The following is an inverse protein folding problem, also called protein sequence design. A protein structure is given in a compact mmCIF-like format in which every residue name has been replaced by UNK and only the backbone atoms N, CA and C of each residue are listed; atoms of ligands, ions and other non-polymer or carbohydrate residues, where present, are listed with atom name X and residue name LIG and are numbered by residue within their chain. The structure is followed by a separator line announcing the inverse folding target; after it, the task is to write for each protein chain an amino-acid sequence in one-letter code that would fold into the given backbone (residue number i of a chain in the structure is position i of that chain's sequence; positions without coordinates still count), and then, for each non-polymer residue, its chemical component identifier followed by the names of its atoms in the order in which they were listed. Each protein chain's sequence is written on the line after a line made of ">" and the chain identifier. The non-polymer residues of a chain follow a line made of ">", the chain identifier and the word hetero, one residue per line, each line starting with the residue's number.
data_IF_291350326339
#
_entry.id   IF_291350326339
#
_cell.length_a   1.000
_cell.length_b   1.000
_cell.length_c   1.000
_cell.angle_alpha   90.00
_cell.angle_beta   90.00
_cell.angle_gamma   90.00
#
_symmetry.space_group_name_H-M   'P 1'
#
loop_
_entity.id
_entity.type
_entity.pdbx_description
1 polymer ?
#
# COMPACT_ATOMS: atom_id res chain seq x y z
N UNK A 1 -35.08 -12.16 8.44
CA UNK A 1 -34.22 -11.21 8.32
C UNK A 1 -33.56 -11.30 9.38
N UNK A 2 -31.98 -11.49 9.54
CA UNK A 2 -31.91 -11.37 10.59
C UNK A 2 -30.85 -9.88 10.94
N UNK A 3 -31.10 -8.73 11.16
CA UNK A 3 -30.44 -7.82 11.44
C UNK A 3 -28.97 -7.80 12.03
N UNK A 4 -28.47 -7.68 11.37
CA UNK A 4 -26.76 -8.03 11.35
C UNK A 4 -26.28 -6.30 12.34
N UNK A 5 -26.13 -6.90 13.73
CA UNK A 5 -25.86 -5.74 14.55
C UNK A 5 -24.30 -5.36 14.17
N UNK A 6 -24.02 -4.07 14.24
CA UNK A 6 -22.46 -3.51 13.83
C UNK A 6 -22.24 -2.83 15.19
N UNK A 7 -21.00 -3.47 15.29
CA UNK A 7 -19.87 -2.96 16.48
C UNK A 7 -18.93 -2.00 16.21
N UNK A 8 -19.49 -0.64 16.68
CA UNK A 8 -18.36 0.54 16.00
C UNK A 8 -17.22 0.50 16.46
N UNK A 9 -15.80 0.67 16.20
CA UNK A 9 -14.48 0.90 16.43
C UNK A 9 -14.34 2.27 16.41
N UNK A 10 -13.42 2.35 17.89
CA UNK A 10 -12.63 4.22 17.96
C UNK A 10 -11.86 3.94 17.77
N UNK A 11 -11.06 5.33 17.70
CA UNK A 11 -9.63 5.50 18.72
C UNK A 11 -9.51 6.21 20.11
N UNK A 12 -8.32 5.89 20.52
CA UNK A 12 -8.29 6.19 22.14
C UNK A 12 -9.07 8.00 22.05
N UNK A 13 -9.27 8.61 21.06
CA UNK A 13 -9.93 9.85 21.33
C UNK A 13 -11.24 10.24 21.28
N UNK A 14 -11.94 8.86 20.95
CA UNK A 14 -13.20 8.68 20.98
C UNK A 14 -13.92 8.81 19.18
N UNK A 15 -13.16 8.86 18.74
CA UNK A 15 -13.31 9.31 17.32
C UNK A 15 -13.63 7.75 16.66
N UNK A 16 -14.71 7.60 15.66
CA UNK A 16 -15.45 6.24 15.18
C UNK A 16 -14.50 6.05 13.95
N UNK A 17 -13.66 4.75 13.94
CA UNK A 17 -12.77 4.57 12.98
C UNK A 17 -13.68 4.13 11.81
N UNK A 18 -14.54 2.84 12.28
CA UNK A 18 -14.62 2.08 11.30
C UNK A 18 -15.95 1.30 12.20
N UNK A 19 -16.59 -0.03 11.36
CA UNK A 19 -17.82 -0.91 12.36
C UNK A 19 -17.14 -2.43 11.71
N UNK A 20 -17.25 -3.65 12.75
CA UNK A 20 -17.34 -4.48 12.31
C UNK A 20 -18.83 -5.47 12.22
N UNK A 21 -19.04 -6.24 11.85
CA UNK A 21 -20.42 -6.85 12.39
C UNK A 21 -20.26 -7.97 13.69
N UNK A 22 -21.11 -8.19 14.24
CA UNK A 22 -20.91 -9.58 15.11
C UNK A 22 -20.19 -10.84 15.00
N UNK A 23 -20.67 -11.20 13.72
CA UNK A 23 -20.01 -12.46 12.52
C UNK A 23 -18.62 -12.19 12.95
N UNK A 24 -18.11 -11.05 12.28
CA UNK A 24 -16.50 -10.79 12.44
C UNK A 24 -16.11 -10.52 13.48
N UNK A 25 -16.87 -10.26 14.85
CA UNK A 25 -16.35 -9.99 16.18
C UNK A 25 -16.32 -11.87 16.57
N UNK A 26 -17.26 -12.57 16.14
CA UNK A 26 -16.91 -14.11 16.32
C UNK A 26 -15.64 -15.01 15.69
N UNK A 27 -15.16 -14.49 14.96
CA UNK A 27 -13.56 -14.84 14.56
C UNK A 27 -12.67 -14.05 14.95
N UNK A 28 -12.74 -12.91 15.83
CA UNK A 28 -11.48 -12.12 16.54
C UNK A 28 -11.11 -13.75 17.73
N UNK A 29 -9.73 -13.81 17.74
CA UNK A 29 -9.55 -14.94 18.57
C UNK A 29 -9.48 -14.69 20.15
N UNK A 30 -9.86 -14.85 20.81
CA UNK A 30 -9.94 -14.19 22.24
C UNK A 30 -9.01 -14.17 23.20
N UNK A 31 -7.77 -15.34 22.64
CA UNK A 31 -6.62 -15.46 23.35
C UNK A 31 -5.50 -14.78 22.77
N UNK A 32 -6.02 -13.75 21.91
CA UNK A 32 -4.47 -13.04 21.05
C UNK A 32 -5.19 -11.41 21.03
N UNK A 33 -6.51 -11.03 22.20
CA UNK A 33 -6.86 -9.88 22.27
C UNK A 33 -6.09 -9.43 23.54
N UNK A 34 -4.99 -8.25 22.82
CA UNK A 34 -3.81 -7.66 23.80
C UNK A 34 -4.60 -6.14 24.29
N UNK A 35 -4.78 -6.62 25.48
CA UNK A 35 -5.04 -5.03 25.78
C UNK A 35 -3.85 -3.99 25.79
N UNK A 36 -2.60 -4.16 25.38
CA UNK A 36 -1.70 -3.53 25.08
C UNK A 36 -1.97 -2.93 23.46
N UNK A 37 -3.48 -3.30 23.28
CA UNK A 37 -4.20 -2.56 21.91
C UNK A 37 -5.43 -2.41 21.49
N UNK A 38 -6.34 -3.17 22.50
CA UNK A 38 -7.40 -3.36 22.36
C UNK A 38 -8.16 -2.83 23.62
N UNK A 39 -9.11 -2.29 23.78
CA UNK A 39 -10.31 -2.27 24.70
C UNK A 39 -11.54 -2.31 24.76
N UNK A 40 -12.12 -3.64 24.83
CA UNK A 40 -13.35 -4.38 24.43
C UNK A 40 -13.99 -4.00 25.48
N UNK A 41 -15.51 -3.05 25.09
CA UNK A 41 -16.48 -2.54 25.78
C UNK A 41 -17.77 -3.77 24.33
N UNK A 42 -18.86 -4.04 25.70
CA UNK A 42 -20.10 -4.81 25.19
C UNK A 42 -20.73 -4.53 24.38
N UNK A 43 -20.26 -3.02 23.66
CA UNK A 43 -21.46 -2.36 22.66
C UNK A 43 -19.94 -1.64 21.90
N UNK A 44 -18.49 -1.56 21.97
CA UNK A 44 -17.74 -0.92 21.06
C UNK A 44 -16.25 -1.34 21.30
N UNK A 45 -15.43 -1.55 20.57
CA UNK A 45 -13.76 -1.66 20.80
C UNK A 45 -13.25 -0.19 20.51
N UNK A 46 -12.20 -0.30 21.23
CA UNK A 46 -10.80 1.21 21.05
C UNK A 46 -10.05 0.37 20.61
N UNK A 47 -9.37 0.63 19.36
CA UNK A 47 -8.29 0.58 19.23
C UNK A 47 -6.89 1.63 19.19
N UNK A 48 -5.95 1.00 19.53
CA UNK A 48 -4.98 1.86 19.93
C UNK A 48 -3.98 2.09 19.33
N UNK A 49 -3.50 3.00 19.10
CA UNK A 49 -2.66 3.25 18.07
C UNK A 49 -0.89 2.42 18.04
N UNK A 50 -1.06 2.22 18.62
CA UNK A 50 0.44 0.94 19.52
C UNK A 50 -0.10 -0.09 18.38
N UNK A 51 -1.04 -0.60 18.20
CA UNK A 51 -1.42 -1.69 17.13
C UNK A 51 -0.57 -1.69 15.94
N UNK A 52 -0.67 -0.29 15.60
CA UNK A 52 -0.80 -0.10 14.13
C UNK A 52 0.79 0.59 13.95
N UNK A 53 1.78 0.90 15.13
CA UNK A 53 3.07 1.11 15.48
C UNK A 53 4.29 -0.01 15.55
N UNK A 54 4.41 -1.06 15.91
CA UNK A 54 4.91 -2.37 16.41
C UNK A 54 5.97 -2.51 15.28
N UNK A 55 7.08 -2.82 15.82
CA UNK A 55 8.36 -2.87 15.96
C UNK A 55 9.06 -3.76 14.44
N UNK A 56 7.44 -4.80 14.48
CA UNK A 56 7.52 -6.47 13.48
C UNK A 56 6.63 -5.74 12.62
N UNK A 57 6.15 -4.37 12.29
CA UNK A 57 5.59 -3.83 10.89
C UNK A 57 6.68 -4.51 9.46
N UNK A 58 6.18 -4.89 8.70
CA UNK A 58 6.48 -4.88 7.12
C UNK A 58 7.43 -3.96 6.72
N UNK A 59 8.59 -3.88 6.80
CA UNK A 59 9.70 -2.36 6.48
C UNK A 59 9.64 -2.85 5.18
N UNK A 60 9.92 -1.63 4.45
CA UNK A 60 10.39 -1.50 3.08
C UNK A 60 11.57 -2.11 2.64
N UNK A 61 11.30 -3.03 1.46
CA UNK A 61 12.59 -3.73 1.24
C UNK A 61 13.27 -3.22 -0.30
N UNK A 62 14.66 -2.86 -0.07
CA UNK A 62 15.41 -2.88 -1.57
C UNK A 62 16.14 -4.01 -1.79
N UNK A 63 16.19 -4.05 -3.42
CA UNK A 63 17.03 -5.14 -3.86
C UNK A 63 17.02 -4.46 -5.43
N UNK A 64 18.08 -5.51 -6.05
CA UNK A 64 18.47 -5.41 -7.56
C UNK A 64 18.17 -6.21 -8.31
N UNK A 65 17.53 -5.61 -9.56
CA UNK A 65 17.28 -6.78 -10.51
C UNK A 65 18.00 -6.61 -11.75
N UNK A 66 18.71 -7.57 -12.36
CA UNK A 66 20.04 -7.41 -13.25
C UNK A 66 19.45 -8.54 -14.74
N UNK A 67 19.06 -8.35 -15.60
CA UNK A 67 18.12 -9.19 -16.45
C UNK A 67 17.02 -10.36 -15.68
N UNK A 68 16.95 -11.34 -15.68
CA UNK A 68 16.22 -11.97 -14.49
C UNK A 68 16.64 -12.79 -12.97
N UNK A 69 17.96 -12.18 -12.54
CA UNK A 69 18.75 -12.19 -11.40
C UNK A 69 18.26 -11.47 -10.66
N UNK A 70 18.31 -11.61 -9.62
CA UNK A 70 18.02 -11.12 -7.81
C UNK A 70 19.15 -10.78 -7.14
N UNK A 71 19.41 -9.62 -6.68
CA UNK A 71 20.88 -9.32 -5.83
C UNK A 71 20.50 -8.32 -4.65
N UNK A 72 20.59 -9.12 -3.54
CA UNK A 72 20.25 -8.25 -2.18
C UNK A 72 21.31 -6.94 -2.24
N UNK A 73 22.30 -6.54 -2.77
CA UNK A 73 23.49 -5.49 -3.10
C UNK A 73 23.40 -5.37 -4.53
N UNK A 74 23.86 -4.13 -4.75
CA UNK A 74 24.17 -3.50 -6.35
C UNK A 74 25.43 -4.78 -6.76
N UNK A 75 25.69 -4.94 -8.09
CA UNK A 75 27.01 -5.70 -7.80
C UNK A 75 27.91 -4.16 -8.48
N UNK A 76 28.96 -4.37 -8.68
CA UNK A 76 30.13 -3.44 -9.17
C UNK A 76 29.75 -3.19 -10.92
N UNK A 77 30.13 -1.73 -11.22
CA UNK A 77 30.20 -1.63 -12.15
C UNK A 77 28.68 -2.05 -13.41
N UNK A 78 27.38 -2.18 -12.58
CA UNK A 78 26.10 -2.37 -13.04
C UNK A 78 25.45 -0.96 -12.89
N UNK A 79 25.10 -0.31 -13.98
CA UNK A 79 24.12 0.79 -13.66
C UNK A 79 22.65 0.55 -13.20
N UNK A 80 21.96 0.83 -12.09
CA UNK A 80 20.75 0.42 -12.15
C UNK A 80 19.58 1.98 -12.05
N UNK A 81 18.91 1.78 -12.75
CA UNK A 81 17.43 1.93 -12.49
C UNK A 81 17.00 1.99 -11.45
N UNK A 82 16.47 3.37 -10.42
CA UNK A 82 15.63 3.36 -8.94
C UNK A 82 14.28 3.21 -9.46
N UNK A 83 13.65 1.99 -9.46
CA UNK A 83 12.51 1.81 -9.27
C UNK A 83 11.59 1.78 -8.01
N UNK A 84 10.83 2.52 -7.80
CA UNK A 84 9.35 2.79 -6.24
C UNK A 84 8.44 1.78 -6.55
N UNK A 85 7.82 0.37 -6.23
CA UNK A 85 7.16 -0.11 -6.15
C UNK A 85 6.71 -0.11 -5.21
N UNK A 86 5.32 0.20 -5.06
CA UNK A 86 4.03 0.59 -4.20
C UNK A 86 3.08 -0.03 -4.10
N UNK A 87 2.68 -1.09 -3.06
CA UNK A 87 1.48 -1.95 -2.67
C UNK A 87 0.60 -1.65 -1.69
N UNK A 88 -0.38 -1.61 -1.68
CA UNK A 88 -1.24 -1.23 -0.56
C UNK A 88 -1.38 -1.73 0.78
N UNK A 89 -0.84 -3.05 0.82
CA UNK A 89 -0.56 -3.46 2.15
C UNK A 89 0.06 -4.79 2.07
N UNK A 90 0.67 -5.67 3.23
CA UNK A 90 1.22 -6.67 3.26
C UNK A 90 0.87 -7.71 3.08
N UNK A 91 1.15 -9.08 2.28
CA UNK A 91 0.18 -9.99 2.60
C UNK A 91 0.21 -10.84 3.77
N UNK A 92 -0.68 -12.07 4.15
CA UNK A 92 -1.02 -12.21 5.25
C UNK A 92 0.55 -13.30 5.59
N UNK A 93 0.63 -13.56 4.07
CA UNK A 93 2.04 -14.42 4.58
C UNK A 93 3.54 -13.87 4.88
N UNK A 94 3.36 -12.59 4.56
CA UNK A 94 4.41 -11.93 5.31
C UNK A 94 4.24 -11.48 6.69
N UNK A 95 3.96 -12.25 8.00
CA UNK A 95 4.18 -12.27 8.90
C UNK A 95 4.18 -13.89 9.75
N UNK A 96 4.84 -14.01 10.47
CA UNK A 96 5.21 -15.41 11.15
C UNK A 96 4.50 -15.26 12.49
N UNK A 97 3.30 -16.19 12.38
CA UNK A 97 2.24 -16.09 13.62
C UNK A 97 2.50 -16.84 14.33
N UNK A 98 3.50 -17.79 14.43
CA UNK A 98 3.74 -18.71 15.53
C UNK A 98 4.84 -18.27 16.50
N UNK A 99 6.07 -17.10 15.56
CA UNK A 99 6.63 -16.23 16.34
C UNK A 99 6.39 -14.89 16.77
N UNK A 100 4.88 -14.56 17.64
CA UNK A 100 4.60 -13.52 18.00
C UNK A 100 4.01 -12.32 16.70
N UNK A 101 3.82 -12.73 16.14
CA UNK A 101 3.36 -12.01 14.99
C UNK A 101 4.55 -11.21 14.28
N UNK A 102 5.86 -11.60 13.89
CA UNK A 102 7.03 -10.78 13.44
C UNK A 102 6.62 -10.82 12.13
N UNK A 103 6.81 -9.64 11.73
CA UNK A 103 6.51 -9.55 10.06
C UNK A 103 8.41 -10.05 9.52
N UNK A 104 8.12 -10.25 8.29
CA UNK A 104 9.05 -11.01 7.09
C UNK A 104 8.86 -9.66 6.12
N UNK A 105 9.95 -10.15 5.28
CA UNK A 105 9.88 -9.19 3.83
C UNK A 105 8.52 -9.25 3.20
N UNK A 106 8.13 -7.80 2.76
CA UNK A 106 7.37 -7.97 1.56
C UNK A 106 7.62 -8.50 0.95
N UNK A 107 6.86 -9.33 0.04
CA UNK A 107 6.72 -10.39 -1.13
C UNK A 107 6.75 -11.75 -0.72
N UNK A 108 6.75 -11.56 0.94
CA UNK A 108 6.74 -13.46 1.37
C UNK A 108 6.05 -14.64 0.71
N UNK A 109 6.76 -15.17 0.15
CA UNK A 109 5.67 -16.18 -0.36
C UNK A 109 4.90 -16.16 -2.15
N UNK A 110 5.20 -14.52 -2.21
CA UNK A 110 4.96 -14.57 -3.96
C UNK A 110 5.79 -13.83 -4.90
N UNK A 111 7.35 -13.90 -3.83
CA UNK A 111 8.78 -13.14 -4.67
C UNK A 111 9.04 -13.84 -5.33
N UNK A 112 8.80 -15.23 -6.09
CA UNK A 112 9.30 -15.66 -7.49
C UNK A 112 8.55 -15.29 -8.25
N UNK A 113 6.99 -15.21 -8.24
CA UNK A 113 6.45 -14.68 -9.12
C UNK A 113 6.49 -13.15 -9.92
N UNK A 114 7.38 -12.47 -8.61
CA UNK A 114 7.52 -10.98 -8.81
C UNK A 114 8.53 -10.99 -9.56
N UNK A 115 9.39 -11.56 -9.02
CA UNK A 115 10.89 -12.04 -10.14
C UNK A 115 10.81 -12.12 -11.61
N UNK A 116 9.58 -13.05 -11.98
CA UNK A 116 9.38 -13.46 -13.41
C UNK A 116 8.78 -12.19 -14.27
N UNK A 117 7.53 -11.20 -13.37
CA UNK A 117 6.96 -10.49 -13.62
C UNK A 117 7.29 -9.17 -14.06
N UNK A 118 7.83 -8.65 -12.72
CA UNK A 118 8.67 -7.36 -12.80
C UNK A 118 9.63 -6.84 -14.03
N UNK A 119 10.65 -7.81 -14.84
CA UNK A 119 11.24 -7.66 -16.18
C UNK A 119 9.71 -6.97 -16.94
N UNK A 120 9.27 -8.27 -17.27
CA UNK A 120 8.33 -8.12 -18.42
C UNK A 120 7.44 -6.67 -18.25
N UNK A 121 6.93 -5.74 -16.84
CA UNK A 121 6.57 -5.19 -16.70
C UNK A 121 6.95 -3.60 -16.94
N UNK A 122 8.60 -4.15 -16.50
CA UNK A 122 9.63 -2.76 -17.07
C UNK A 122 9.69 -2.73 -18.28
N UNK A 123 9.88 -3.82 -19.05
CA UNK A 123 9.59 -3.95 -20.71
C UNK A 123 8.68 -2.95 -21.40
N UNK A 124 7.39 -2.75 -20.66
CA UNK A 124 6.30 -2.36 -21.58
C UNK A 124 6.54 -1.00 -21.06
N UNK A 125 6.91 -0.58 -19.91
CA UNK A 125 7.28 0.55 -19.27
C UNK A 125 8.63 1.31 -20.35
N UNK A 126 9.27 1.11 -20.44
CA UNK A 126 10.91 1.40 -20.73
C UNK A 126 11.07 1.27 -22.11
N UNK A 127 10.32 -0.05 -22.80
CA UNK A 127 10.70 -0.79 -24.25
C UNK A 127 12.07 -0.70 -24.31
N UNK A 128 12.51 -0.92 -23.26
CA UNK A 128 14.12 -1.64 -22.93
C UNK A 128 14.41 -2.91 -22.16
N UNK A 129 14.77 -4.11 -22.83
CA UNK A 129 15.59 -5.12 -21.74
C UNK A 129 16.64 -5.12 -21.33
N UNK A 130 17.29 -4.16 -21.21
CA UNK A 130 18.73 -4.58 -21.00
C UNK A 130 18.93 -3.52 -19.67
N UNK A 131 17.67 -2.91 -19.32
CA UNK A 131 18.13 -2.36 -17.74
C UNK A 131 18.06 -2.83 -16.94
N UNK A 132 18.77 -2.81 -15.75
CA UNK A 132 18.93 -3.33 -14.65
C UNK A 132 18.30 -2.07 -13.63
N UNK A 133 17.45 -2.38 -11.91
CA UNK A 133 16.94 -1.96 -11.71
C UNK A 133 17.06 -2.13 -10.15
N UNK A 134 17.38 -1.11 -9.58
CA UNK A 134 17.10 -1.36 -8.06
C UNK A 134 15.67 -0.86 -7.81
N UNK A 135 14.96 -1.89 -6.87
CA UNK A 135 13.58 -1.97 -6.95
C UNK A 135 13.35 -1.57 -5.34
N UNK A 136 12.70 -0.63 -4.91
CA UNK A 136 11.98 -0.72 -3.64
C UNK A 136 10.60 -0.76 -3.47
N UNK A 137 10.34 -1.93 -3.02
CA UNK A 137 8.97 -2.36 -2.11
C UNK A 137 8.89 -1.47 -1.26
N UNK A 138 7.34 -0.95 -1.22
CA UNK A 138 7.15 0.39 -0.18
C UNK A 138 5.44 0.21 0.16
N UNK A 139 5.44 0.06 1.37
CA UNK A 139 3.92 -0.53 1.70
C UNK A 139 3.39 0.96 2.66
N UNK A 140 2.79 1.55 2.22
CA UNK A 140 2.41 3.00 2.89
C UNK A 140 1.83 2.80 3.79
N UNK A 141 0.54 1.95 4.33
CA UNK A 141 0.31 1.66 5.71
C UNK A 141 0.41 -0.29 5.63
N UNK A 142 1.76 -0.36 6.28
CA UNK A 142 2.36 -1.52 6.27
C UNK A 142 1.42 -2.41 7.91
N UNK A 143 0.01 -2.69 7.38
CA UNK A 143 -0.63 -3.18 8.38
C UNK A 143 -2.19 -3.87 7.89
N UNK A 144 -2.45 -3.49 6.79
CA UNK A 144 -3.89 -3.73 6.56
C UNK A 144 -4.03 -5.21 6.70
N UNK A 145 -3.19 -6.16 6.10
CA UNK A 145 -3.75 -7.65 6.10
C UNK A 145 -3.23 -8.33 7.58
N UNK A 146 -2.57 -7.61 8.72
CA UNK A 146 -2.09 -8.04 9.37
C UNK A 146 -3.58 -8.18 10.45
N UNK A 147 -4.42 -7.62 10.13
CA UNK A 147 -5.56 -7.74 10.47
C UNK A 147 -6.46 -9.45 10.34
N UNK A 148 -5.73 -10.38 9.47
CA UNK A 148 -5.67 -11.57 9.63
C UNK A 148 -5.72 -12.26 11.25
N UNK A 149 -4.72 -11.65 11.50
CA UNK A 149 -4.26 -12.30 12.88
C UNK A 149 -5.26 -12.18 14.30
N UNK A 150 -6.62 -11.35 13.83
CA UNK A 150 -6.95 -10.45 14.69
C UNK A 150 -8.64 -11.39 13.92
N UNK A 151 -8.62 -11.08 12.74
CA UNK A 151 -9.99 -12.19 12.01
C UNK A 151 -9.94 -12.90 11.11
N UNK A 152 -8.95 -14.00 11.19
CA UNK A 152 -8.25 -15.08 10.59
C UNK A 152 -9.29 -15.43 8.99
N UNK A 153 -8.87 -14.49 8.37
CA UNK A 153 -9.20 -14.37 6.98
C UNK A 153 -10.53 -13.69 6.19
N UNK A 154 -11.65 -13.37 7.66
CA UNK A 154 -13.17 -13.28 7.37
C UNK A 154 -13.28 -11.73 7.80
N UNK A 155 -12.09 -10.84 7.47
CA UNK A 155 -12.75 -9.54 7.85
C UNK A 155 -13.53 -8.99 6.32
N UNK A 156 -14.74 -7.85 6.18
CA UNK A 156 -14.88 -7.33 5.32
C UNK A 156 -13.95 -6.44 5.10
N UNK A 157 -13.53 -5.97 3.43
CA UNK A 157 -12.93 -5.18 2.61
C UNK A 157 -13.52 -3.90 3.08
N UNK A 158 -14.57 -3.69 3.53
CA UNK A 158 -15.01 -2.12 4.13
C UNK A 158 -14.15 -2.11 5.42
N UNK A 159 -14.17 -2.83 6.46
CA UNK A 159 -13.80 -2.73 7.57
C UNK A 159 -11.73 -2.69 7.35
N UNK A 160 -11.14 -3.29 6.47
CA UNK A 160 -10.19 -3.36 6.17
C UNK A 160 -9.56 -1.88 5.53
N UNK A 161 -10.79 -1.51 4.90
CA UNK A 161 -10.07 0.03 4.06
C UNK A 161 -10.59 1.20 5.29
N UNK A 162 -11.85 1.01 5.80
CA UNK A 162 -11.74 1.95 7.17
C UNK A 162 -10.36 1.93 8.22
N UNK A 163 -9.99 0.74 8.30
CA UNK A 163 -8.74 0.55 9.36
C UNK A 163 -7.40 1.23 8.59
N UNK A 164 -7.23 0.86 7.19
CA UNK A 164 -6.54 1.48 6.36
C UNK A 164 -6.38 3.01 6.29
N UNK A 165 -7.71 3.67 6.41
CA UNK A 165 -7.29 5.05 6.42
C UNK A 165 -7.19 5.57 7.37
N UNK A 166 -7.57 4.90 8.91
CA UNK A 166 -7.18 5.73 10.31
C UNK A 166 -5.91 5.68 9.95
N UNK A 167 -4.86 4.58 9.44
CA UNK A 167 -3.52 4.68 9.47
C UNK A 167 -3.04 5.71 8.41
N UNK A 168 -3.64 5.63 7.34
CA UNK A 168 -3.24 6.54 6.33
C UNK A 168 -3.21 8.24 7.02
N UNK A 169 -4.48 8.47 7.73
CA UNK A 169 -4.92 9.96 8.28
C UNK A 169 -4.22 10.56 9.43
N UNK A 170 -5.18 9.67 10.12
CA UNK A 170 -4.81 9.89 11.94
C UNK A 170 -3.56 9.63 12.32
N UNK A 171 -3.07 8.05 12.30
CA UNK A 171 -1.41 7.93 12.01
C UNK A 171 -0.94 8.49 11.62
N UNK A 172 -1.00 9.16 10.21
CA UNK A 172 -0.15 10.17 9.44
C UNK A 172 1.00 9.44 8.50
N UNK A 173 0.66 8.16 8.14
CA UNK A 173 1.47 7.48 7.43
C UNK A 173 1.72 8.07 5.99
N UNK A 174 0.85 8.56 5.95
CA UNK A 174 1.03 9.24 4.50
C UNK A 174 1.77 10.68 4.67
N UNK A 175 2.18 11.12 5.67
CA UNK A 175 3.76 12.00 5.93
C UNK A 175 4.72 11.81 5.90
N UNK A 176 4.61 9.95 6.53
CA UNK A 176 6.02 9.46 6.59
C UNK A 176 6.40 8.98 4.86
N UNK A 177 5.51 9.04 3.80
CA UNK A 177 5.47 8.28 2.60
C UNK A 177 6.12 9.24 1.54
N UNK A 178 5.46 10.51 2.36
CA UNK A 178 6.20 12.20 1.61
C UNK A 178 7.55 12.43 2.37
N UNK A 179 8.10 12.28 3.33
CA UNK A 179 9.15 12.22 4.08
C UNK A 179 10.14 11.28 3.11
N UNK A 180 9.74 10.13 2.61
CA UNK A 180 10.33 9.21 2.46
C UNK A 180 10.83 9.30 0.06
N UNK A 181 9.86 10.00 0.84
CA UNK A 181 10.25 10.99 -1.45
C UNK A 181 10.63 11.84 -1.39
N UNK A 182 10.47 12.76 -0.35
CA UNK A 182 11.12 14.15 -0.14
C UNK A 182 12.73 13.96 -0.42
N UNK A 183 13.28 12.45 0.39
CA UNK A 183 14.86 12.50 0.38
C UNK A 183 15.46 11.71 -0.63
N UNK A 184 14.79 10.85 -1.82
CA UNK A 184 14.94 9.93 -2.46
C UNK A 184 14.27 10.44 -3.70
N UNK A 185 15.04 10.13 -5.17
CA UNK A 185 14.51 10.15 -6.69
C UNK A 185 14.59 8.84 -7.10
N UNK A 186 13.77 8.21 -7.86
CA UNK A 186 13.53 7.00 -8.74
C UNK A 186 13.19 7.86 -10.16
N UNK A 187 13.70 6.57 -11.13
CA UNK A 187 13.65 6.56 -12.32
C UNK A 187 12.11 6.64 -12.67
N UNK A 188 11.54 5.76 -12.18
CA UNK A 188 10.21 5.20 -11.90
C UNK A 188 9.37 4.75 -10.81
N UNK A 189 8.40 5.78 -10.88
CA UNK A 189 7.24 5.34 -9.40
C UNK A 189 6.14 4.50 -10.26
N UNK A 190 6.00 2.85 -9.55
CA UNK A 190 4.79 2.19 -9.82
C UNK A 190 3.69 2.11 -8.73
N UNK A 191 2.73 2.63 -8.81
CA UNK A 191 1.45 2.26 -7.89
C UNK A 191 0.61 0.95 -8.30
N UNK A 192 0.78 -0.09 -7.66
CA UNK A 192 0.59 -1.71 -7.93
C UNK A 192 -0.69 -1.62 -6.62
N UNK A 193 -1.36 -0.71 -6.36
CA UNK A 193 -2.51 -0.37 -5.55
C UNK A 193 -4.05 -1.40 -6.16
N UNK A 194 -4.70 -1.79 -5.39
CA UNK A 194 -6.42 -1.91 -5.48
C UNK A 194 -6.97 -0.48 -6.21
N UNK A 195 -8.03 -0.37 -6.75
CA UNK A 195 -8.90 0.97 -6.80
C UNK A 195 -9.34 1.86 -6.50
N UNK A 196 -9.54 1.29 -5.01
CA UNK A 196 -9.27 2.29 -4.38
C UNK A 196 -8.71 3.07 -3.25
N UNK A 197 -7.51 1.80 -3.27
CA UNK A 197 -6.16 2.48 -2.62
C UNK A 197 -5.43 3.71 -3.51
N UNK A 198 -5.36 3.24 -4.34
CA UNK A 198 -4.69 3.77 -5.64
C UNK A 198 -4.82 5.69 -6.00
N UNK A 199 -6.21 5.33 -5.64
CA UNK A 199 -6.46 7.08 -6.27
C UNK A 199 -6.21 7.64 -4.93
N UNK A 200 -6.11 7.15 -3.43
CA UNK A 200 -5.57 8.06 -2.36
C UNK A 200 -4.15 8.20 -2.45
N UNK A 201 -3.62 6.87 -2.94
CA UNK A 201 -1.96 6.91 -2.64
C UNK A 201 -1.72 8.22 -3.88
N UNK A 202 -2.30 8.23 -5.08
CA UNK A 202 -1.85 8.48 -6.31
C UNK A 202 -1.84 10.07 -5.96
N UNK A 203 -3.02 10.52 -5.26
CA UNK A 203 -3.19 11.49 -5.42
C UNK A 203 -2.30 12.47 -3.92
N UNK A 204 -1.33 11.60 -3.09
CA UNK A 204 -0.15 11.84 -2.85
C UNK A 204 1.13 12.30 -3.39
N UNK A 205 1.19 10.95 -4.24
CA UNK A 205 2.65 11.28 -5.63
C UNK A 205 2.05 12.30 -6.47
N UNK A 206 0.96 12.64 -6.83
CA UNK A 206 0.93 13.99 -7.66
C UNK A 206 1.22 15.11 -7.33
N UNK A 207 1.41 15.20 -6.04
CA UNK A 207 2.00 16.27 -5.74
C UNK A 207 3.42 16.55 -4.96
N UNK A 208 4.46 15.07 -5.28
CA UNK A 208 6.16 14.94 -5.22
C UNK A 208 6.59 14.40 -6.43
N UNK A 209 5.78 13.72 -7.46
CA UNK A 209 6.37 13.20 -8.88
C UNK A 209 5.96 13.83 -9.92
N UNK A 210 6.21 13.86 -10.90
CA UNK A 210 6.04 14.48 -12.24
C UNK A 210 5.15 12.80 -13.56
N UNK A 211 5.68 11.83 -13.36
CA UNK A 211 5.38 10.34 -13.65
C UNK A 211 4.81 9.27 -12.49
N UNK A 212 3.87 9.08 -12.95
CA UNK A 212 3.50 7.45 -12.14
C UNK A 212 3.39 6.75 -13.08
N UNK A 213 3.26 5.35 -12.78
CA UNK A 213 2.70 3.95 -13.72
C UNK A 213 1.75 3.19 -13.07
N UNK A 214 0.74 3.73 -13.20
CA UNK A 214 -0.85 2.61 -12.06
C UNK A 214 -0.61 0.89 -13.36
N UNK A 215 -0.38 0.52 -12.52
CA UNK A 215 -1.16 -1.39 -12.83
C UNK A 215 -2.45 -1.47 -12.71
N UNK A 216 -3.32 -2.10 -13.66
CA UNK A 216 -4.46 -2.70 -13.36
C UNK A 216 -4.51 -3.99 -13.18
N UNK A 217 -4.29 -4.47 -11.90
CA UNK A 217 -4.42 -5.96 -11.73
C UNK A 217 -3.83 -6.35 -10.46
N UNK A 218 -4.37 -6.05 -9.34
CA UNK A 218 -3.13 -6.03 -8.06
C UNK A 218 -4.00 -7.27 -7.12
N UNK A 219 -4.60 -8.34 -7.49
CA UNK A 219 -4.83 -9.28 -6.22
C UNK A 219 -3.30 -10.45 -6.50
N UNK A 220 -2.71 -10.59 -5.14
CA UNK A 220 -1.95 -11.61 -5.66
C UNK A 220 -2.06 -13.12 -6.11
N UNK A 221 -3.41 -13.46 -6.74
CA UNK A 221 -3.75 -14.33 -7.58
C UNK A 221 -3.51 -13.71 -8.93
N UNK A 222 -3.32 -12.77 -9.34
CA UNK A 222 -3.41 -12.48 -11.13
C UNK A 222 -1.92 -13.06 -11.41
N UNK A 223 -1.29 -12.95 -10.54
CA UNK A 223 0.18 -13.30 -10.88
C UNK A 223 0.13 -14.65 -11.13
N UNK A 224 -0.70 -15.75 -10.30
CA UNK A 224 -0.61 -17.16 -10.79
C UNK A 224 -0.72 -17.17 -12.44
N UNK A 225 -1.27 -16.35 -12.94
CA UNK A 225 -1.34 -16.66 -14.84
C UNK A 225 -0.28 -17.23 -15.51
N UNK A 226 -0.03 -17.41 -16.55
CA UNK A 226 1.25 -17.68 -17.59
C UNK A 226 1.58 -16.48 -18.24
N UNK A 227 0.45 -15.93 -18.51
CA UNK A 227 0.17 -14.83 -19.25
C UNK A 227 -0.20 -13.79 -18.58
N UNK A 228 0.53 -12.19 -18.12
CA UNK A 228 0.12 -11.13 -17.67
C UNK A 228 0.02 -10.00 -18.08
N UNK A 229 -1.18 -9.53 -18.33
CA UNK A 229 -1.85 -8.08 -18.81
C UNK A 229 -1.89 -7.21 -17.91
N UNK A 230 -0.62 -6.73 -17.49
CA UNK A 230 -0.55 -5.47 -16.52
C UNK A 230 -1.29 -4.53 -16.30
N UNK A 231 -1.98 -4.02 -17.72
CA UNK A 231 -3.22 -3.11 -17.55
C UNK A 231 -2.47 -1.73 -17.56
N UNK A 232 -1.75 -1.25 -17.78
CA UNK A 232 -0.10 -0.11 -17.81
C UNK A 232 -1.28 1.32 -17.93
N UNK A 233 -1.46 2.25 -17.09
CA UNK A 233 -1.62 3.48 -17.31
C UNK A 233 -0.47 4.32 -16.82
N UNK A 234 -0.22 5.47 -18.07
CA UNK A 234 1.36 6.42 -17.65
C UNK A 234 0.32 7.65 -17.11
N UNK A 235 0.40 7.82 -15.93
CA UNK A 235 0.22 9.70 -15.75
C UNK A 235 0.97 10.63 -15.04
N UNK A 236 0.46 11.72 -16.07
CA UNK A 236 1.52 12.86 -16.01
C UNK A 236 1.14 13.95 -15.30
N UNK A 237 1.61 13.77 -13.84
CA UNK A 237 1.63 15.08 -13.02
C UNK A 237 1.88 15.99 -13.08
N UNK A 238 0.39 17.09 -13.26
CA UNK A 238 1.06 18.49 -13.47
C UNK A 238 1.30 19.48 -12.52
N UNK A 239 2.77 19.81 -12.61
CA UNK A 239 3.00 20.96 -11.35
C UNK A 239 2.18 21.87 -11.62
N UNK A 240 2.16 22.93 -10.02
CA UNK A 240 1.49 23.82 -10.15
C UNK A 240 1.79 24.74 -10.75
N UNK A 241 2.68 24.95 -12.14
CA UNK A 241 2.54 26.09 -13.12
C UNK A 241 1.09 25.73 -14.29
N UNK A 242 0.53 24.71 -14.01
CA UNK A 242 -0.82 25.00 -14.60
C UNK A 242 -1.73 26.18 -13.76
N UNK A 243 -1.38 27.00 -13.01
CA UNK A 243 -1.82 28.33 -12.72
C UNK A 243 -2.46 29.06 -13.47
N UNK A 244 -1.24 29.33 -14.71
CA UNK A 244 -1.38 30.27 -15.69
C UNK A 244 -2.40 29.56 -16.26
N UNK A 245 -3.77 28.42 -16.54
CA UNK A 245 -4.56 28.59 -17.08
C UNK A 245 -5.65 29.11 -16.58
N UNK A 246 -5.50 29.22 -15.52
CA UNK A 246 -7.34 30.14 -14.84
C UNK A 246 -6.79 31.53 -14.92
N UNK A 247 -5.78 31.77 -15.10
CA UNK A 247 -5.62 33.98 -15.36
C UNK A 247 -6.34 33.70 -16.80
N UNK A 248 -5.94 33.15 -18.30
CA UNK A 248 -6.64 33.62 -19.47
C UNK A 248 -8.44 32.85 -19.38
N UNK A 249 -8.89 32.50 -18.19
CA UNK A 249 -10.64 32.19 -18.36
C UNK A 249 -10.80 33.58 -17.27
N UNK A 250 -10.67 34.33 -17.06
CA UNK A 250 -11.07 35.99 -16.40
C UNK A 250 -10.91 36.94 -17.28
N UNK A 251 -10.24 36.78 -18.28
CA UNK A 251 -9.33 37.89 -19.62
C UNK A 251 -10.73 37.83 -20.65
N UNK A 252 -11.25 37.65 -21.02
CA UNK A 252 -12.68 37.01 -22.05
C UNK A 252 -13.82 37.38 -21.70
N UNK A 253 -14.48 37.68 -20.47
CA UNK A 253 -15.79 38.97 -20.36
C UNK A 253 -15.46 40.48 -20.41
N UNK A 254 -15.65 40.53 -22.21
CA UNK A 254 -15.45 41.78 -22.04
C UNK A 254 -16.73 42.29 -22.29
N UNK A 255 -17.71 42.80 -21.57
CA UNK A 255 -18.99 43.15 -22.15
C UNK A 255 -19.10 43.88 -22.52
N UNK A 256 -19.62 43.72 -24.16
CA UNK A 256 -20.35 44.63 -25.32
C UNK A 256 -21.39 43.57 -25.63
#
# INVERSE_FOLDING_TARGET
>A
MQTIKNIPLYNRKGQRITSITEQEISYIDETKIDERFFIVENDFIVVKSKFFRQEHLVKNWTFCIDKQSVYLKRKEGVHYKKVLFILESPHHNEFDYDDGFKSLKPLTGNFEVFKINFPKLMEEITSDESLSYEVTIYIPVPFQNSLHYLFRRNIKEQTKFGLWLYGWWDLKFHKEFEEFLGYRKFDYYINSSTRTYRTIISQKLSKLITTEYQVYNPNSSYWRRNEVKFGLKKLIHLDDSHVLFKENETADSSPF
#
